data_IF_802313950500
#
_entry.id   IF_802313950500
#
_cell.length_a   1.000
_cell.length_b   1.000
_cell.length_c   1.000
_cell.angle_alpha   90.00
_cell.angle_beta   90.00
_cell.angle_gamma   90.00
#
_symmetry.space_group_name_H-M   'P 1'
#
loop_
_entity.id
_entity.type
_entity.pdbx_description
1 polymer ?
#
# COMPACT_ATOMS: atom_id res chain seq x y z
N UNK A 1 -9.15 10.77 -3.87
CA UNK A 1 -9.47 10.02 -3.16
C UNK A 1 -8.35 9.07 -2.43
N UNK A 2 -7.57 8.52 -3.62
CA UNK A 2 -6.50 7.56 -2.94
C UNK A 2 -5.19 8.07 -2.06
N UNK A 3 -4.60 9.42 -2.43
CA UNK A 3 -3.62 10.47 -1.42
C UNK A 3 -3.88 10.38 0.17
N UNK A 4 -5.49 10.78 0.41
CA UNK A 4 -5.85 10.66 1.60
C UNK A 4 -5.66 9.57 2.02
N UNK A 5 -6.05 8.44 1.68
CA UNK A 5 -5.98 6.95 2.40
C UNK A 5 -4.48 6.51 2.61
N UNK A 6 -3.66 6.78 1.52
CA UNK A 6 -1.89 6.74 1.44
C UNK A 6 -1.34 7.91 3.04
N UNK A 7 -2.30 8.86 2.98
CA UNK A 7 -1.79 9.41 4.13
C UNK A 7 -1.84 8.96 5.70
N UNK A 8 -3.29 8.26 5.60
CA UNK A 8 -3.80 7.77 6.96
C UNK A 8 -3.14 6.40 7.12
N UNK A 9 -2.39 5.72 6.06
CA UNK A 9 -1.59 4.32 6.60
C UNK A 9 -0.37 4.78 6.93
N UNK A 10 0.65 6.00 6.26
CA UNK A 10 1.63 6.16 6.68
C UNK A 10 1.79 6.96 8.40
N UNK A 11 0.57 7.72 8.52
CA UNK A 11 0.59 7.80 9.72
C UNK A 11 -0.04 6.91 10.61
N UNK A 12 -0.35 6.03 10.31
CA UNK A 12 -1.22 4.69 11.51
C UNK A 12 0.17 3.79 11.85
N UNK A 13 1.08 3.57 10.50
CA UNK A 13 1.94 3.07 10.87
C UNK A 13 3.46 3.77 11.63
N UNK A 14 3.26 4.84 11.82
CA UNK A 14 3.95 5.45 12.22
C UNK A 14 3.69 5.74 14.29
N UNK A 15 2.39 5.63 14.35
CA UNK A 15 2.05 5.28 15.59
C UNK A 15 2.33 4.21 15.83
N UNK A 16 1.93 2.67 15.47
CA UNK A 16 1.90 1.45 15.84
C UNK A 16 3.32 1.05 16.05
N UNK A 17 4.51 2.17 15.25
CA UNK A 17 5.85 1.90 15.41
C UNK A 17 6.18 2.14 17.01
N UNK A 18 5.78 3.31 17.28
CA UNK A 18 6.26 3.77 18.55
C UNK A 18 5.77 3.31 19.78
N UNK A 19 4.73 2.74 20.23
CA UNK A 19 4.58 1.49 21.28
C UNK A 19 5.71 0.65 21.94
N UNK A 20 6.18 1.72 22.93
CA UNK A 20 7.39 0.99 23.65
C UNK A 20 8.81 1.48 23.41
N UNK A 21 8.83 2.30 22.47
CA UNK A 21 10.17 3.23 22.46
C UNK A 21 10.83 3.58 23.72
N UNK A 22 10.20 4.12 24.47
CA UNK A 22 10.22 5.24 25.56
C UNK A 22 9.90 5.02 27.43
N UNK A 23 10.50 4.44 27.84
CA UNK A 23 10.10 4.44 29.27
C UNK A 23 10.25 6.00 30.16
N UNK A 24 10.04 6.84 29.43
CA UNK A 24 9.78 8.39 29.42
C UNK A 24 8.57 8.82 28.43
N UNK A 25 6.96 9.13 29.00
CA UNK A 25 6.21 9.57 28.08
C UNK A 25 6.19 10.55 27.28
N UNK A 26 7.01 11.44 27.58
CA UNK A 26 7.14 12.63 26.98
C UNK A 26 8.16 12.62 25.75
N UNK A 27 9.08 11.74 25.61
CA UNK A 27 9.68 11.65 24.82
C UNK A 27 9.35 10.90 23.57
N UNK A 28 8.19 9.87 23.34
CA UNK A 28 7.95 9.36 22.51
C UNK A 28 6.62 9.93 21.84
N UNK A 29 6.06 10.85 22.79
CA UNK A 29 4.87 11.48 22.30
C UNK A 29 5.64 12.84 21.14
N UNK A 30 6.69 13.37 21.65
CA UNK A 30 7.51 14.53 20.81
C UNK A 30 8.17 13.77 19.70
N UNK A 31 8.87 12.74 19.88
CA UNK A 31 9.12 11.77 18.24
C UNK A 31 7.74 11.71 17.36
N UNK A 32 6.60 11.20 18.04
CA UNK A 32 5.50 11.00 17.08
C UNK A 32 5.21 11.91 16.33
N UNK A 33 4.90 13.18 16.95
CA UNK A 33 4.33 15.01 16.88
C UNK A 33 5.04 15.07 15.21
N UNK A 34 6.47 14.97 15.68
CA UNK A 34 7.68 15.81 14.95
C UNK A 34 7.69 14.62 13.33
N UNK A 35 7.52 13.46 13.89
CA UNK A 35 7.61 11.85 12.40
C UNK A 35 5.98 12.19 12.18
N UNK A 36 4.94 12.60 12.64
CA UNK A 36 3.88 12.89 11.37
C UNK A 36 3.27 14.01 10.81
N UNK A 37 4.10 15.43 11.40
CA UNK A 37 4.61 16.10 10.95
C UNK A 37 5.60 16.27 9.82
N UNK A 38 6.39 15.75 9.75
CA UNK A 38 7.19 15.44 8.40
C UNK A 38 6.50 14.60 7.53
N UNK A 39 6.24 13.40 8.03
CA UNK A 39 5.44 12.48 7.17
C UNK A 39 3.88 13.25 6.07
N UNK A 40 3.70 13.62 6.65
CA UNK A 40 2.72 14.55 6.30
C UNK A 40 2.95 15.83 5.22
N UNK A 41 4.18 16.64 5.52
CA UNK A 41 4.76 17.56 4.94
C UNK A 41 5.34 17.15 3.60
N UNK A 42 5.62 15.59 3.28
CA UNK A 42 6.59 14.70 2.58
C UNK A 42 5.68 14.61 1.42
N UNK A 43 3.85 13.99 2.35
CA UNK A 43 3.29 13.31 1.56
C UNK A 43 2.36 14.49 0.58
N UNK A 44 2.41 15.73 1.55
CA UNK A 44 1.55 16.71 0.90
C UNK A 44 2.52 16.98 -0.77
N UNK A 45 3.86 17.34 -0.47
CA UNK A 45 4.62 17.56 -1.80
C UNK A 45 4.40 16.44 -2.92
N UNK A 46 4.31 15.19 -2.47
CA UNK A 46 4.44 13.65 -3.12
C UNK A 46 2.61 13.59 -3.38
N UNK A 47 1.75 14.57 -3.35
CA UNK A 47 0.36 13.81 -3.73
C UNK A 47 0.25 14.25 -5.31
N UNK A 48 0.71 15.03 -5.75
CA UNK A 48 0.48 15.25 -7.23
C UNK A 48 0.84 13.92 -8.03
N UNK A 49 2.49 14.00 -7.88
CA UNK A 49 3.40 13.21 -8.71
C UNK A 49 2.90 11.74 -8.46
N UNK A 50 2.74 11.35 -7.56
CA UNK A 50 1.95 9.89 -6.90
C UNK A 50 0.39 10.11 -7.20
N UNK A 51 -0.30 10.97 -7.26
CA UNK A 51 -1.77 10.66 -7.51
C UNK A 51 -2.04 10.62 -8.93
N UNK A 52 -0.92 11.70 -9.86
CA UNK A 52 -1.13 11.13 -11.48
C UNK A 52 -0.31 9.73 -11.67
N UNK A 53 0.50 9.02 -10.90
CA UNK A 53 0.98 7.72 -11.62
C UNK A 53 0.13 6.58 -11.20
N UNK A 54 -0.33 6.63 -9.70
CA UNK A 54 -1.55 5.91 -9.24
C UNK A 54 -3.01 6.17 -10.71
N UNK A 55 -3.50 6.93 -11.20
CA UNK A 55 -4.19 7.39 -11.59
C UNK A 55 -4.07 7.06 -13.28
N UNK A 56 -2.63 6.68 -13.33
CA UNK A 56 -2.27 6.33 -14.98
C UNK A 56 -2.65 4.55 -15.21
N UNK A 57 -2.19 3.91 -14.10
CA UNK A 57 -2.21 2.66 -13.31
C UNK A 57 -3.62 2.20 -12.70
N UNK A 58 -4.44 1.59 -13.50
CA UNK A 58 -5.40 1.05 -12.24
C UNK A 58 -5.64 -0.13 -11.50
N UNK A 59 -4.61 -0.98 -12.10
CA UNK A 59 -4.01 -2.26 -11.50
C UNK A 59 -3.20 -1.89 -9.93
N UNK A 60 -1.96 -0.59 -10.42
CA UNK A 60 -1.43 -0.16 -8.86
C UNK A 60 -2.54 0.39 -7.92
N UNK A 61 -3.83 1.37 -8.39
CA UNK A 61 -5.03 2.06 -7.64
C UNK A 61 -5.82 0.52 -7.08
N UNK A 62 -5.78 -0.38 -7.44
CA UNK A 62 -6.61 -1.69 -6.35
C UNK A 62 -5.33 -2.30 -5.31
N UNK A 63 -4.14 -2.28 -5.86
CA UNK A 63 -3.61 -2.89 -5.41
C UNK A 63 -2.99 -1.70 -3.68
N UNK A 64 -2.99 -0.60 -4.13
CA UNK A 64 -2.90 0.30 -3.25
C UNK A 64 -4.30 0.50 -2.46
N UNK A 65 -5.34 -0.20 -2.85
CA UNK A 65 -6.48 -0.06 -1.60
C UNK A 65 -7.05 -1.75 -1.09
N UNK A 66 -6.08 -2.61 -1.74
CA UNK A 66 -6.00 -3.52 -1.41
C UNK A 66 -5.16 -3.83 0.05
N UNK A 67 -3.85 -2.86 0.06
CA UNK A 67 -2.68 -2.39 1.32
C UNK A 67 -3.17 -1.86 1.78
N UNK A 68 -4.12 -1.20 2.03
CA UNK A 68 -4.88 -0.47 2.98
C UNK A 68 -5.81 -1.05 4.08
N UNK A 69 -6.82 -1.71 3.02
CA UNK A 69 -7.58 -2.92 3.75
C UNK A 69 -6.63 -3.72 4.64
N UNK A 70 -5.84 -4.26 4.23
CA UNK A 70 -4.80 -5.59 4.76
C UNK A 70 -4.20 -4.81 5.82
N UNK A 71 -4.28 -3.40 5.93
CA UNK A 71 -2.94 -2.81 7.55
C UNK A 71 -3.85 -2.51 8.29
N UNK A 72 -5.29 -1.86 7.33
CA UNK A 72 -6.30 -1.51 8.26
C UNK A 72 -7.22 -2.47 9.04
N UNK A 73 -6.71 -3.96 8.60
CA UNK A 73 -7.45 -4.85 9.26
C UNK A 73 -6.15 -5.67 10.40
N UNK A 74 -5.11 -5.12 9.88
CA UNK A 74 -4.25 -6.00 10.58
C UNK A 74 -4.37 -5.36 11.86
N UNK A 75 -4.62 -3.35 11.94
CA UNK A 75 -4.69 -2.79 13.14
C UNK A 75 -5.73 -3.03 14.04
N UNK A 76 -6.83 -3.47 13.27
CA UNK A 76 -7.48 -4.22 14.15
C UNK A 76 -7.57 -5.33 15.24
N UNK A 77 -7.24 -6.04 14.31
CA UNK A 77 -6.57 -7.31 14.62
C UNK A 77 -5.21 -7.21 16.02
N UNK A 78 -4.69 -6.63 15.95
CA UNK A 78 -3.33 -5.80 16.93
C UNK A 78 -4.27 -5.27 18.27
N UNK A 79 -5.24 -4.27 17.43
CA UNK A 79 -6.06 -3.69 19.04
C UNK A 79 -6.78 -4.33 19.52
N UNK A 80 -7.61 -5.91 19.08
CA UNK A 80 -8.36 -6.68 19.40
C UNK A 80 -8.11 -7.52 20.31
N UNK A 81 -6.37 -8.19 19.84
CA UNK A 81 -5.63 -8.78 20.50
C UNK A 81 -5.17 -7.73 21.78
N UNK A 82 -4.67 -6.91 21.88
CA UNK A 82 -4.21 -5.58 22.92
C UNK A 82 -5.96 -5.71 23.98
N UNK A 83 -6.73 -5.57 23.28
CA UNK A 83 -7.95 -5.10 24.03
C UNK A 83 -8.68 -6.43 24.89
N UNK A 84 -7.64 -7.54 24.90
CA UNK A 84 -8.25 -9.09 25.18
C UNK A 84 -10.30 -9.39 24.64
N UNK A 85 -10.41 -8.80 23.27
CA UNK A 85 -11.51 -9.25 23.13
C UNK A 85 -11.68 -10.57 22.47
N UNK A 86 -12.30 -11.21 23.29
CA UNK A 86 -13.08 -12.71 22.98
C UNK A 86 -14.11 -12.85 22.29
N UNK A 87 -13.33 -13.11 20.74
CA UNK A 87 -13.96 -13.33 19.96
C UNK A 87 -14.28 -14.78 19.88
N UNK A 88 -15.69 -15.52 19.83
CA UNK A 88 -15.92 -16.65 19.97
C UNK A 88 -15.47 -17.49 20.57
N UNK A 89 -14.99 -17.24 21.90
CA UNK A 89 -14.65 -17.68 22.74
C UNK A 89 -13.29 -19.11 22.67
N UNK A 90 -12.14 -17.99 21.81
CA UNK A 90 -10.86 -18.57 21.57
C UNK A 90 -10.35 -17.30 21.55
N UNK A 91 -9.10 -17.14 21.85
CA UNK A 91 -8.05 -16.36 22.16
C UNK A 91 -7.59 -15.87 20.77
N UNK A 92 -7.51 -14.61 20.46
CA UNK A 92 -7.02 -14.18 19.13
C UNK A 92 -5.86 -14.46 18.98
N UNK A 93 -5.10 -15.30 18.09
CA UNK A 93 -4.24 -15.56 17.61
C UNK A 93 -3.18 -14.44 17.04
N UNK A 94 -2.11 -14.21 17.51
CA UNK A 94 -1.21 -12.97 16.95
C UNK A 94 -0.59 -13.66 15.33
N UNK A 95 -1.48 -12.54 14.39
CA UNK A 95 -1.33 -12.94 13.09
C UNK A 95 0.12 -12.72 12.88
N UNK A 96 0.95 -13.28 12.05
CA UNK A 96 2.52 -13.29 12.23
C UNK A 96 2.48 -12.12 10.97
N UNK A 97 3.30 -10.89 11.48
CA UNK A 97 3.41 -9.84 10.89
C UNK A 97 4.64 -9.83 9.32
N UNK A 98 5.68 -11.29 9.32
CA UNK A 98 6.16 -11.41 8.51
C UNK A 98 5.14 -11.95 7.33
N UNK A 99 3.80 -13.01 7.44
CA UNK A 99 2.99 -13.44 6.73
C UNK A 99 2.34 -12.28 6.10
N UNK A 100 2.22 -11.16 6.47
CA UNK A 100 1.65 -9.94 6.00
C UNK A 100 3.01 -9.08 5.20
N UNK A 101 3.54 -8.73 5.16
CA UNK A 101 4.69 -8.26 4.81
C UNK A 101 5.31 -9.04 3.38
N UNK A 102 5.29 -10.35 3.65
CA UNK A 102 5.69 -11.22 2.69
C UNK A 102 4.37 -11.00 1.49
N UNK A 103 3.26 -11.40 2.10
CA UNK A 103 1.97 -10.52 1.03
C UNK A 103 1.69 -9.79 0.21
N UNK A 104 2.27 -8.61 0.76
CA UNK A 104 2.19 -7.50 -0.03
C UNK A 104 3.86 -7.56 -0.60
N UNK A 105 4.87 -7.71 -0.33
CA UNK A 105 6.09 -7.72 -0.90
C UNK A 105 5.48 -8.33 -2.65
N UNK A 106 5.11 -10.17 -2.39
CA UNK A 106 4.78 -10.85 -3.49
C UNK A 106 3.82 -10.63 -4.07
N UNK A 107 2.86 -9.67 -3.55
CA UNK A 107 1.70 -8.99 -4.68
C UNK A 107 2.27 -8.05 -5.40
N UNK A 108 2.88 -6.72 -4.90
CA UNK A 108 3.56 -5.44 -5.54
C UNK A 108 4.53 -6.32 -6.79
N UNK A 109 5.38 -7.55 -6.29
CA UNK A 109 6.24 -8.39 -7.32
C UNK A 109 5.51 -8.56 -8.74
N UNK A 110 4.27 -9.35 -8.15
CA UNK A 110 3.21 -10.09 -9.29
C UNK A 110 2.89 -8.91 -10.09
N UNK A 111 2.01 -7.55 -9.65
CA UNK A 111 1.91 -6.49 -10.54
C UNK A 111 3.15 -5.84 -11.49
N UNK A 112 4.46 -5.80 -10.66
CA UNK A 112 5.30 -5.35 -11.60
C UNK A 112 5.24 -6.23 -12.62
N UNK A 113 5.86 -7.37 -11.98
CA UNK A 113 5.90 -9.04 -13.28
C UNK A 113 4.43 -8.07 -14.70
N UNK A 114 2.88 -8.56 -14.41
CA UNK A 114 2.26 -8.16 -14.49
C UNK A 114 2.10 -7.06 -15.83
N UNK A 115 2.57 -5.81 -15.26
CA UNK A 115 3.36 -4.67 -15.71
C UNK A 115 3.97 -4.83 -16.86
N UNK A 116 5.28 -5.29 -16.84
CA UNK A 116 6.09 -5.82 -18.12
C UNK A 116 5.49 -6.70 -18.73
N UNK A 117 5.03 -7.53 -18.46
CA UNK A 117 4.10 -8.53 -19.51
C UNK A 117 3.17 -7.86 -20.78
N UNK A 118 2.28 -6.45 -19.76
CA UNK A 118 1.12 -5.93 -20.59
C UNK A 118 1.94 -5.12 -21.69
N UNK A 119 2.94 -4.49 -21.31
CA UNK A 119 4.08 -3.42 -22.18
C UNK A 119 4.25 -4.33 -23.47
N UNK A 120 4.58 -5.35 -23.48
CA UNK A 120 4.90 -6.22 -24.28
C UNK A 120 3.78 -6.70 -25.67
N UNK A 121 2.50 -6.72 -24.93
CA UNK A 121 1.48 -7.20 -25.84
C UNK A 121 1.19 -6.12 -26.47
N UNK A 122 0.91 -4.98 -26.09
CA UNK A 122 0.54 -3.67 -27.04
C UNK A 122 1.61 -3.68 -28.48
N UNK A 123 3.16 -3.69 -27.77
CA UNK A 123 3.94 -3.78 -28.85
C UNK A 123 3.81 -4.58 -30.36
N UNK A 124 3.52 -6.04 -29.85
CA UNK A 124 3.08 -7.01 -30.76
C UNK A 124 1.68 -6.59 -31.78
N UNK A 125 0.59 -6.26 -31.06
CA UNK A 125 -0.71 -6.16 -31.59
C UNK A 125 -0.65 -4.83 -32.94
N UNK A 126 0.11 -3.74 -33.00
CA UNK A 126 0.42 -2.81 -33.58
C UNK A 126 1.26 -2.97 -34.71
N UNK A 127 2.19 -3.75 -34.39
CA UNK A 127 3.08 -4.38 -35.52
C UNK A 127 2.30 -5.40 -36.63
N UNK A 128 1.32 -6.22 -35.94
CA UNK A 128 0.67 -6.94 -36.78
C UNK A 128 -0.32 -6.14 -37.44
N UNK A 129 -1.28 -5.18 -36.76
CA UNK A 129 -2.09 -4.31 -37.59
C UNK A 129 -1.93 -3.67 -38.96
N UNK A 130 0.17 -2.81 -38.36
CA UNK A 130 0.18 -2.66 -39.71
C UNK A 130 0.85 -2.96 -41.21
N UNK A 131 1.03 -4.32 -40.64
CA UNK A 131 1.42 -4.93 -41.46
C UNK A 131 0.29 -5.83 -42.42
N UNK A 132 -0.80 -5.71 -41.97
CA UNK A 132 -2.17 -6.22 -42.45
C UNK A 132 -2.62 -5.47 -43.08
N UNK A 133 -2.64 -3.98 -42.87
CA UNK A 133 -3.18 -2.57 -43.54
C UNK A 133 -2.08 -2.43 -45.34
N UNK A 134 -0.48 -2.59 -44.69
CA UNK A 134 0.27 -2.77 -46.06
C UNK A 134 0.00 -3.63 -47.01
N UNK A 135 -0.61 -4.68 -46.62
CA UNK A 135 -1.38 -5.94 -47.43
C UNK A 135 -2.44 -5.64 -48.64
N UNK A 136 -2.91 -4.93 -47.75
CA UNK A 136 -4.44 -4.27 -47.97
C UNK A 136 -4.51 -3.28 -49.70
N UNK A 137 -3.08 -2.32 -49.76
CA UNK A 137 -2.90 -1.38 -50.75
C UNK A 137 -2.18 -1.91 -51.65
N UNK A 138 -1.70 -2.87 -51.56
CA UNK A 138 -1.01 -3.95 -52.76
C UNK A 138 -1.75 -4.32 -53.24
#
# INVERSE_FOLDING_TARGET
MINIVFSFDSILTAIGMTNGLSDDPDGALLLMIIAIVISVIIMLVFAHPVGKFVNKHPSVQVLGLAFLLLIGFMLIAEGAHMADLVIFNQSTGTIPKGYLYFAIFFSMFIEFLNFKLRSKKIKTKKTTDLLEEDEKIN
#
